data_IF_063612412281
#
_entry.id   IF_063612412281
#
_cell.length_a   1.000
_cell.length_b   1.000
_cell.length_c   1.000
_cell.angle_alpha   90.00
_cell.angle_beta   90.00
_cell.angle_gamma   90.00
#
_symmetry.space_group_name_H-M   'P 1'
#
loop_
_entity.id
_entity.type
_entity.pdbx_description
1 polymer ?
#
# COMPACT_ATOMS: atom_id res chain seq x y z
N UNK A 1 -39.37 38.84 -14.84
CA UNK A 1 -38.12 38.03 -15.42
C UNK A 1 -37.18 38.71 -14.45
N UNK A 2 -37.53 39.62 -13.43
CA UNK A 2 -36.02 39.38 -12.40
C UNK A 2 -35.93 38.69 -11.38
N UNK A 3 -37.26 38.42 -10.93
CA UNK A 3 -37.19 37.45 -9.28
C UNK A 3 -37.12 35.84 -9.89
N UNK A 4 -36.90 35.33 -11.41
CA UNK A 4 -36.65 34.00 -11.16
C UNK A 4 -35.19 33.72 -11.63
N UNK A 5 -34.68 35.30 -12.01
CA UNK A 5 -33.09 35.15 -12.17
C UNK A 5 -32.10 35.70 -10.65
N UNK A 6 -32.79 35.83 -9.87
CA UNK A 6 -32.69 36.08 -8.59
C UNK A 6 -32.63 34.42 -7.78
N UNK A 7 -33.44 33.81 -7.85
CA UNK A 7 -34.17 32.56 -7.02
C UNK A 7 -33.08 31.15 -7.91
N UNK A 8 -32.60 31.96 -9.18
CA UNK A 8 -31.74 30.58 -9.57
C UNK A 8 -30.79 31.44 -9.28
N UNK A 9 -29.75 32.32 -9.17
CA UNK A 9 -28.58 32.58 -8.97
C UNK A 9 -28.69 32.20 -7.16
N UNK A 10 -29.59 32.80 -6.46
CA UNK A 10 -29.65 31.91 -4.81
C UNK A 10 -29.42 30.68 -4.82
N UNK A 11 -29.68 29.79 -5.47
CA UNK A 11 -29.57 28.29 -5.80
C UNK A 11 -28.29 27.71 -6.44
N UNK A 12 -27.91 28.59 -6.99
CA UNK A 12 -26.31 28.45 -8.16
C UNK A 12 -25.67 28.72 -6.47
N UNK A 13 -25.41 30.16 -6.20
CA UNK A 13 -24.32 30.04 -5.30
C UNK A 13 -24.64 28.93 -3.83
N UNK A 14 -25.96 28.40 -3.43
CA UNK A 14 -25.75 27.66 -2.00
C UNK A 14 -24.90 26.06 -2.75
N UNK A 15 -25.49 26.20 -4.11
CA UNK A 15 -24.53 24.58 -4.01
C UNK A 15 -23.13 24.32 -4.53
N UNK A 16 -22.83 26.05 -4.59
CA UNK A 16 -21.42 26.10 -4.61
C UNK A 16 -20.55 26.33 -3.27
N UNK A 17 -21.17 26.74 -1.88
CA UNK A 17 -20.37 26.63 -0.67
C UNK A 17 -20.95 25.07 0.00
N UNK A 18 -21.69 24.54 -0.83
CA UNK A 18 -21.55 22.68 -0.74
C UNK A 18 -20.51 21.88 -1.34
N UNK A 19 -19.71 22.65 -2.12
CA UNK A 19 -18.60 22.31 -2.40
C UNK A 19 -17.28 22.24 -1.47
N UNK A 20 -17.28 22.74 -0.43
CA UNK A 20 -16.00 22.61 0.74
C UNK A 20 -16.39 21.03 0.98
N UNK A 21 -15.58 20.17 0.02
CA UNK A 21 -14.80 18.94 0.79
C UNK A 21 -14.17 19.54 2.00
N UNK A 22 -14.47 19.53 3.19
CA UNK A 22 -13.51 19.77 4.06
C UNK A 22 -12.80 18.30 3.77
N UNK A 23 -11.65 17.82 3.44
CA UNK A 23 -10.97 17.25 4.11
C UNK A 23 -10.61 17.23 5.48
N UNK A 24 -11.30 16.06 6.09
CA UNK A 24 -11.00 16.07 7.14
C UNK A 24 -9.93 15.94 8.10
N UNK A 25 -9.49 16.88 8.79
CA UNK A 25 -8.40 17.18 9.06
C UNK A 25 -7.90 15.71 10.01
N UNK A 26 -7.77 14.78 9.54
CA UNK A 26 -7.27 13.43 10.14
C UNK A 26 -6.79 13.24 10.63
N UNK A 27 -6.65 14.16 12.52
CA UNK A 27 -5.45 13.83 13.16
C UNK A 27 -4.54 11.94 13.19
N UNK A 28 -3.69 11.96 12.34
CA UNK A 28 -3.43 10.81 12.65
C UNK A 28 -2.23 11.80 14.09
N UNK A 29 -2.91 11.44 15.47
CA UNK A 29 -2.07 11.46 16.60
C UNK A 29 -1.68 10.15 16.85
N UNK A 30 -0.34 10.07 15.94
CA UNK A 30 0.23 8.76 16.39
C UNK A 30 0.80 9.59 17.80
N UNK A 31 0.28 9.41 18.76
CA UNK A 31 1.17 9.70 20.52
C UNK A 31 2.23 8.74 20.73
N UNK A 32 3.42 9.36 20.71
CA UNK A 32 5.15 8.78 20.43
C UNK A 32 4.53 8.36 22.23
N UNK A 33 3.96 7.46 22.39
CA UNK A 33 4.18 7.14 23.83
C UNK A 33 5.40 5.43 23.61
N UNK A 34 6.34 6.10 23.15
CA UNK A 34 7.78 4.83 23.26
C UNK A 34 8.88 6.02 23.81
N UNK A 35 9.53 5.11 25.06
CA UNK A 35 10.64 5.60 25.73
C UNK A 35 12.29 5.88 24.94
N UNK A 36 12.76 6.97 24.48
CA UNK A 36 13.74 7.87 23.69
C UNK A 36 14.72 6.98 23.94
N UNK A 37 15.11 6.00 23.24
CA UNK A 37 16.70 5.56 23.19
C UNK A 37 17.64 6.88 22.42
N UNK A 38 18.03 7.39 22.96
CA UNK A 38 19.04 8.21 22.62
C UNK A 38 20.26 7.44 22.91
N UNK A 39 21.00 7.25 21.61
CA UNK A 39 21.91 6.80 20.92
C UNK A 39 22.49 7.71 19.91
N UNK A 40 23.08 8.91 20.24
CA UNK A 40 24.12 9.85 19.48
C UNK A 40 25.23 8.81 19.08
N UNK A 41 25.58 8.59 17.44
CA UNK A 41 26.76 8.41 17.03
C UNK A 41 27.38 9.80 16.47
N UNK A 42 29.00 9.75 17.17
CA UNK A 42 29.48 11.41 17.12
C UNK A 42 30.11 11.28 15.52
N UNK A 43 30.65 12.34 15.32
CA UNK A 43 30.91 12.53 13.89
C UNK A 43 33.01 12.41 13.75
N UNK A 44 33.44 11.65 12.74
CA UNK A 44 34.92 12.06 13.17
C UNK A 44 35.30 12.08 11.70
N UNK A 45 35.48 12.97 11.30
CA UNK A 45 36.92 13.06 10.03
C UNK A 45 37.96 12.69 10.89
N UNK A 46 39.69 12.39 10.44
CA UNK A 46 39.95 12.30 9.06
C UNK A 46 41.21 11.25 9.15
N UNK A 47 41.63 10.96 8.13
CA UNK A 47 43.04 11.11 7.85
C UNK A 47 43.21 10.16 6.42
N UNK A 48 43.99 10.70 5.47
CA UNK A 48 44.64 10.27 4.28
C UNK A 48 45.73 9.31 3.92
N UNK A 49 45.57 8.38 2.98
CA UNK A 49 46.93 8.22 2.34
C UNK A 49 46.86 7.35 0.89
N UNK A 50 47.02 7.91 0.26
CA UNK A 50 47.58 7.88 -1.56
C UNK A 50 47.85 6.11 -1.36
N UNK A 51 47.84 5.73 -2.53
CA UNK A 51 48.18 5.52 -3.92
C UNK A 51 47.78 4.41 -5.03
N UNK A 52 47.71 4.80 -6.19
CA UNK A 52 48.12 4.35 -7.25
C UNK A 52 47.68 3.02 -8.09
N UNK A 53 47.16 3.32 -9.54
CA UNK A 53 47.29 2.29 -10.32
C UNK A 53 45.93 1.33 -11.08
N UNK A 54 44.80 1.48 -11.88
CA UNK A 54 45.00 2.05 -13.39
C UNK A 54 45.52 0.68 -14.01
N UNK A 55 44.51 0.28 -14.75
CA UNK A 55 43.93 -0.23 -16.55
C UNK A 55 42.61 -1.14 -16.35
N UNK A 56 41.87 -0.87 -17.29
CA UNK A 56 41.94 -0.82 -19.02
C UNK A 56 41.16 -2.31 -19.07
N UNK A 57 40.26 -3.13 -19.92
CA UNK A 57 39.56 -2.49 -20.73
C UNK A 57 38.64 -3.70 -21.27
N UNK A 58 37.20 -3.52 -21.56
CA UNK A 58 36.46 -3.67 -22.49
C UNK A 58 36.20 -4.96 -22.93
N UNK A 59 34.67 -4.77 -23.27
CA UNK A 59 34.20 -6.09 -24.37
C UNK A 59 33.15 -7.34 -24.19
N UNK A 60 31.78 -6.98 -24.53
CA UNK A 60 31.22 -8.01 -25.64
C UNK A 60 30.12 -9.75 -24.59
N UNK A 61 29.29 -9.25 -24.17
CA UNK A 61 28.17 -10.49 -25.20
C UNK A 61 28.26 -11.47 -25.54
N UNK A 62 27.49 -12.41 -24.85
CA UNK A 62 26.52 -13.11 -25.83
C UNK A 62 25.74 -14.08 -24.63
N UNK A 63 24.09 -13.66 -24.70
CA UNK A 63 23.45 -15.40 -24.84
C UNK A 63 23.40 -16.69 -25.21
N UNK A 64 22.89 -17.62 -24.85
CA UNK A 64 22.17 -18.84 -25.14
C UNK A 64 22.04 -20.02 -24.41
N UNK A 65 20.78 -20.88 -24.50
CA UNK A 65 20.44 -21.78 -23.92
C UNK A 65 20.97 -23.09 -23.86
N UNK A 66 20.41 -23.54 -22.58
CA UNK A 66 19.55 -24.80 -23.07
C UNK A 66 19.19 -25.70 -21.30
N UNK A 67 18.73 -26.26 -21.57
CA UNK A 67 17.62 -27.05 -20.67
C UNK A 67 18.53 -28.12 -20.08
N UNK A 68 17.94 -28.36 -18.50
CA UNK A 68 17.94 -29.71 -17.48
C UNK A 68 16.85 -29.93 -16.89
N UNK A 69 15.99 -30.85 -16.64
CA UNK A 69 15.07 -31.51 -15.67
C UNK A 69 15.75 -31.65 -14.72
N UNK A 70 15.63 -32.21 -12.91
CA UNK A 70 15.69 -32.44 -12.13
C UNK A 70 14.81 -32.44 -10.91
N UNK A 71 13.53 -33.39 -10.50
CA UNK A 71 13.15 -33.09 -9.25
C UNK A 71 12.94 -31.87 -7.82
N UNK A 72 11.67 -31.97 -7.78
CA UNK A 72 10.97 -30.80 -6.79
C UNK A 72 11.51 -31.83 -4.80
N UNK A 73 12.58 -31.30 -4.61
CA UNK A 73 12.94 -31.72 -3.13
C UNK A 73 12.46 -30.36 -2.49
N UNK A 74 11.20 -30.80 -1.73
CA UNK A 74 10.92 -29.83 -0.54
C UNK A 74 11.90 -29.51 0.47
N UNK A 75 12.08 -27.93 0.52
CA UNK A 75 12.99 -27.31 1.57
C UNK A 75 13.09 -26.06 1.08
N UNK A 76 11.86 -25.07 1.61
CA UNK A 76 11.99 -23.82 0.64
C UNK A 76 12.14 -22.88 1.88
N UNK A 77 13.63 -23.13 2.04
CA UNK A 77 13.68 -21.80 2.79
C UNK A 77 13.51 -20.55 1.51
N UNK A 78 12.83 -19.27 1.98
CA UNK A 78 12.38 -18.69 1.11
C UNK A 78 14.00 -17.61 1.79
N UNK A 79 14.52 -17.98 0.81
CA UNK A 79 15.41 -16.55 0.54
C UNK A 79 15.03 -15.20 0.51
N UNK A 80 15.24 -14.38 1.30
CA UNK A 80 15.20 -12.66 0.99
C UNK A 80 14.58 -12.60 -0.38
N UNK A 81 13.88 -12.01 -1.16
CA UNK A 81 13.70 -11.76 -2.01
C UNK A 81 14.54 -10.42 -2.62
N UNK A 82 15.56 -10.59 -3.54
CA UNK A 82 16.24 -9.44 -3.84
C UNK A 82 15.56 -8.46 -4.73
N UNK A 83 14.74 -8.89 -5.22
CA UNK A 83 13.89 -8.25 -6.23
C UNK A 83 12.13 -8.19 -6.00
N UNK A 84 11.80 -7.63 -5.85
CA UNK A 84 10.64 -7.15 -6.16
C UNK A 84 9.63 -8.43 -7.16
N UNK A 85 8.65 -9.08 -6.88
CA UNK A 85 8.50 -9.64 -8.20
C UNK A 85 7.38 -8.60 -9.41
N UNK A 86 7.60 -9.33 -10.43
CA UNK A 86 6.71 -8.25 -11.49
C UNK A 86 5.45 -8.57 -11.37
N UNK A 87 4.99 -9.90 -11.42
CA UNK A 87 3.60 -10.79 -11.63
C UNK A 87 3.25 -11.76 -10.37
N UNK A 88 2.34 -12.00 -9.99
CA UNK A 88 1.65 -12.57 -8.94
C UNK A 88 2.07 -14.30 -8.99
N UNK A 89 2.34 -14.61 -10.39
CA UNK A 89 3.09 -15.57 -10.62
C UNK A 89 4.55 -15.72 -10.51
N UNK A 90 5.26 -15.12 -10.45
CA UNK A 90 6.68 -15.47 -10.09
C UNK A 90 7.23 -14.83 -8.40
N UNK A 91 5.74 -14.89 -7.75
CA UNK A 91 5.86 -14.54 -6.40
C UNK A 91 6.16 -15.78 -5.17
N UNK A 92 6.45 -15.98 -4.07
CA UNK A 92 5.94 -16.70 -3.11
C UNK A 92 4.69 -17.14 -2.69
N UNK A 93 3.90 -18.08 -2.95
CA UNK A 93 3.18 -18.72 -2.25
C UNK A 93 2.56 -18.18 -0.56
N UNK A 94 2.85 -18.11 0.23
CA UNK A 94 3.26 -18.05 1.82
C UNK A 94 2.61 -16.90 2.02
N UNK A 95 2.39 -15.70 1.26
CA UNK A 95 1.99 -14.40 1.59
C UNK A 95 1.68 -13.20 -0.08
N UNK A 96 1.06 -12.34 0.45
CA UNK A 96 1.04 -11.50 -0.91
C UNK A 96 2.35 -10.49 -0.97
N UNK A 97 2.96 -10.78 -2.46
CA UNK A 97 4.27 -9.73 -2.33
C UNK A 97 3.60 -8.50 -3.22
N UNK A 98 3.70 -7.21 -2.46
CA UNK A 98 3.61 -6.35 -3.73
C UNK A 98 5.09 -6.53 -5.40
N UNK A 99 4.04 -6.02 -6.51
CA UNK A 99 4.35 -5.85 -7.80
C UNK A 99 5.24 -4.98 -8.32
N UNK A 100 5.79 -4.94 -9.39
CA UNK A 100 6.26 -3.97 -10.26
C UNK A 100 7.33 -2.87 -9.58
N UNK A 101 7.78 -3.35 -8.78
CA UNK A 101 8.85 -2.48 -7.78
C UNK A 101 8.36 -1.50 -7.20
N UNK A 102 7.26 -1.37 -6.99
CA UNK A 102 6.36 -0.32 -6.21
C UNK A 102 6.76 0.20 -4.62
N UNK A 103 7.22 1.64 -4.20
CA UNK A 103 7.21 1.83 -3.11
C UNK A 103 6.14 2.39 -2.14
N UNK A 104 5.86 2.44 -1.44
CA UNK A 104 5.49 3.08 -0.40
C UNK A 104 5.83 4.38 0.04
N UNK A 105 5.31 5.34 -0.19
CA UNK A 105 4.82 7.23 0.07
C UNK A 105 4.20 7.84 0.68
N UNK A 106 4.27 8.86 1.62
CA UNK A 106 3.60 9.82 1.76
C UNK A 106 4.21 11.37 2.44
N UNK A 107 3.36 11.93 1.19
CA UNK A 107 3.75 13.24 1.05
C UNK A 107 2.82 14.11 1.76
N UNK A 108 2.67 15.38 2.70
CA UNK A 108 2.07 16.22 3.05
C UNK A 108 2.75 18.00 3.08
N UNK A 109 2.29 18.25 2.27
CA UNK A 109 2.60 20.12 2.02
C UNK A 109 1.38 20.86 1.87
N UNK A 110 1.52 21.73 3.29
CA UNK A 110 0.29 22.36 3.58
C UNK A 110 -1.65 21.63 3.45
N UNK A 111 -2.19 22.32 2.47
CA UNK A 111 -3.19 21.17 2.29
C UNK A 111 -3.17 20.49 1.45
N UNK A 112 -2.06 19.84 0.93
CA UNK A 112 -1.08 18.73 -0.74
C UNK A 112 -1.41 17.63 0.11
N UNK A 113 -2.37 16.78 0.33
CA UNK A 113 -1.59 15.33 0.55
C UNK A 113 -1.45 13.96 -1.04
N UNK A 114 -0.13 13.71 -0.88
CA UNK A 114 0.17 12.55 -2.02
C UNK A 114 0.87 11.23 -1.13
N UNK A 115 -0.17 10.13 -1.68
CA UNK A 115 0.21 9.25 -0.96
C UNK A 115 0.04 7.84 -2.24
N UNK A 116 0.84 6.75 -1.93
CA UNK A 116 1.02 5.59 -2.86
C UNK A 116 1.30 4.42 -2.04
N UNK A 117 0.44 3.09 -2.62
CA UNK A 117 0.61 2.13 -2.14
C UNK A 117 1.03 1.63 -3.45
N UNK A 118 1.91 -0.39 -2.83
CA UNK A 118 2.18 -0.70 -3.78
C UNK A 118 1.28 -1.20 -4.59
N UNK A 119 1.73 -1.93 -6.12
CA UNK A 119 0.50 -2.65 -6.95
C UNK A 119 0.78 -3.66 -6.55
N UNK A 120 -0.54 -4.63 -6.97
CA UNK A 120 -0.77 -6.13 -6.76
C UNK A 120 -1.24 -6.82 -8.19
N UNK A 121 -0.32 -6.44 -9.45
CA UNK A 121 -0.97 -7.11 -10.44
C UNK A 121 -0.46 -8.35 -10.34
N UNK A 122 -1.63 -9.12 -11.28
CA UNK A 122 -1.72 -10.57 -10.98
C UNK A 122 -2.24 -11.14 -9.79
N UNK A 123 -2.86 -10.09 -8.97
CA UNK A 123 -3.12 -11.27 -7.74
C UNK A 123 -5.13 -11.09 -7.88
N UNK A 124 -5.29 -12.37 -8.64
CA UNK A 124 -6.72 -12.63 -8.58
C UNK A 124 -6.97 -13.01 -7.44
N UNK A 125 -8.85 -13.15 -6.77
CA UNK A 125 -9.47 -13.51 -5.81
C UNK A 125 -8.73 -14.85 -5.38
N UNK A 126 -9.08 -15.51 -7.09
CA UNK A 126 -8.49 -16.91 -6.72
C UNK A 126 -7.07 -17.49 -6.07
N UNK A 127 -6.00 -16.55 -6.78
CA UNK A 127 -4.63 -16.73 -5.94
C UNK A 127 -4.56 -16.26 -4.89
N UNK A 128 -5.42 -15.12 -4.41
CA UNK A 128 -4.98 -14.57 -2.81
C UNK A 128 -5.86 -15.73 -1.88
N UNK A 129 -6.78 -16.33 -2.68
CA UNK A 129 -7.61 -17.51 -1.21
C UNK A 129 -6.42 -18.72 -1.05
N UNK A 130 -5.76 -19.02 -2.39
CA UNK A 130 -4.53 -20.24 -2.40
C UNK A 130 -3.71 -19.60 -0.82
N UNK A 131 -3.40 -18.12 -1.18
CA UNK A 131 -2.30 -17.97 -0.32
C UNK A 131 -2.58 -17.79 1.11
N UNK A 132 -4.21 -17.13 1.68
CA UNK A 132 -4.86 -16.96 2.75
C UNK A 132 -5.78 -17.68 3.16
N UNK A 133 -6.34 -18.49 2.45
CA UNK A 133 -7.32 -19.80 2.66
C UNK A 133 -8.44 -18.76 2.06
N UNK A 134 -9.74 -19.20 2.71
CA UNK A 134 -11.17 -18.83 2.64
C UNK A 134 -11.30 -17.71 3.81
N UNK A 135 -12.12 -16.35 2.56
CA UNK A 135 -11.85 -15.11 3.69
C UNK A 135 -13.11 -15.32 5.02
N UNK A 136 -13.03 -14.80 5.98
CA UNK A 136 -14.33 -14.84 6.85
C UNK A 136 -15.21 -13.83 6.35
N UNK A 137 -15.22 -13.36 5.47
CA UNK A 137 -16.45 -12.50 4.95
C UNK A 137 -16.32 -11.92 3.92
N UNK A 138 -17.09 -11.82 2.86
CA UNK A 138 -17.07 -11.20 1.45
C UNK A 138 -17.77 -10.15 1.80
N UNK A 139 -17.69 -9.07 1.17
CA UNK A 139 -18.22 -7.71 1.37
C UNK A 139 -18.58 -6.79 0.03
N UNK A 140 -19.91 -6.30 -0.56
CA UNK A 140 -19.71 -5.97 -1.83
C UNK A 140 -21.33 -4.71 -1.57
N UNK A 141 -21.57 -4.90 -0.76
CA UNK A 141 -22.73 -3.63 -0.21
C UNK A 141 -22.03 -2.40 -0.42
N UNK A 142 -21.99 -1.28 -1.16
CA UNK A 142 -21.65 -0.03 -1.32
C UNK A 142 -21.66 0.87 -0.16
N UNK A 143 -22.40 0.69 1.00
CA UNK A 143 -22.60 1.58 2.34
C UNK A 143 -21.08 0.87 2.94
N UNK A 144 -21.01 -0.81 3.02
CA UNK A 144 -20.01 -1.07 3.93
C UNK A 144 -18.81 -0.70 2.86
N UNK A 145 -18.49 -0.43 2.34
CA UNK A 145 -17.15 -0.22 1.41
C UNK A 145 -17.20 1.20 1.49
N UNK A 146 -18.52 2.41 1.57
CA UNK A 146 -17.85 4.03 1.97
C UNK A 146 -17.97 4.23 3.66
N UNK A 147 -18.47 3.60 4.53
CA UNK A 147 -18.33 3.86 5.64
C UNK A 147 -17.66 2.82 6.38
N UNK A 148 -17.83 1.69 6.53
CA UNK A 148 -17.27 0.62 6.86
C UNK A 148 -15.99 0.43 6.86
N UNK A 149 -15.46 0.24 5.81
CA UNK A 149 -14.45 -0.20 4.85
C UNK A 149 -12.75 0.72 5.61
N UNK A 150 -13.09 2.15 5.78
CA UNK A 150 -12.23 3.30 6.10
C UNK A 150 -11.91 3.41 7.35
N UNK A 151 -13.24 2.85 8.47
CA UNK A 151 -13.49 3.40 9.69
C UNK A 151 -12.45 1.98 10.30
N UNK A 152 -12.71 0.54 9.90
CA UNK A 152 -12.03 -0.24 10.00
C UNK A 152 -10.29 -0.40 9.56
N UNK A 153 -10.25 0.14 8.64
CA UNK A 153 -8.73 0.54 8.22
C UNK A 153 -8.34 1.11 8.98
N UNK A 154 -8.76 2.45 9.47
CA UNK A 154 -8.06 3.23 10.45
C UNK A 154 -7.68 2.61 11.67
N UNK A 155 -8.10 1.38 12.29
CA UNK A 155 -8.09 1.04 13.70
C UNK A 155 -6.81 -0.23 13.26
N UNK A 156 -7.32 -1.18 12.21
CA UNK A 156 -5.51 -1.60 11.91
C UNK A 156 -4.40 -1.26 11.75
N UNK A 157 -4.58 -0.15 10.68
CA UNK A 157 -3.70 0.45 10.60
C UNK A 157 -2.85 1.10 12.05
N UNK A 158 -3.81 1.82 12.75
CA UNK A 158 -3.17 1.92 13.76
C UNK A 158 -2.55 1.13 15.01
N UNK A 159 -2.65 -0.07 14.53
CA UNK A 159 -2.97 -0.94 16.14
C UNK A 159 -1.69 -1.54 15.03
N UNK A 160 -1.22 -2.00 14.30
CA UNK A 160 0.25 -2.10 12.89
C UNK A 160 1.24 -1.21 13.13
N UNK A 161 1.00 0.61 13.38
CA UNK A 161 1.74 1.19 13.88
C UNK A 161 2.31 1.34 15.30
N UNK A 162 1.25 0.77 16.38
CA UNK A 162 1.40 0.85 17.68
C UNK A 162 2.11 -0.72 18.13
N UNK A 163 1.92 -1.43 17.22
CA UNK A 163 2.71 -2.74 17.72
C UNK A 163 4.15 -2.70 16.98
N UNK A 164 4.40 -2.00 16.38
CA UNK A 164 5.75 -1.18 15.10
C UNK A 164 6.07 -2.45 14.21
N UNK A 165 5.09 -2.61 13.75
CA UNK A 165 4.67 -3.76 12.80
C UNK A 165 5.26 -2.87 11.24
N UNK A 166 5.01 -1.73 11.22
CA UNK A 166 5.19 -0.50 9.92
C UNK A 166 5.45 0.88 10.35
N UNK A 167 5.87 1.14 9.60
CA UNK A 167 6.11 2.97 10.05
C UNK A 167 5.17 3.73 10.13
N UNK A 168 5.65 4.90 10.70
CA UNK A 168 4.72 6.34 10.47
C UNK A 168 3.68 6.76 9.31
N UNK A 169 4.84 6.64 8.34
CA UNK A 169 4.81 7.08 6.69
C UNK A 169 4.00 6.15 6.40
N UNK A 170 4.09 4.63 6.12
CA UNK A 170 3.48 3.50 5.79
C UNK A 170 1.98 3.64 6.32
N UNK A 171 1.85 3.77 7.51
CA UNK A 171 0.52 4.36 8.18
C UNK A 171 0.06 4.62 7.55
N UNK A 172 0.24 6.38 7.69
CA UNK A 172 -0.14 7.34 6.79
C UNK A 172 -0.59 6.98 5.26
N UNK A 173 0.51 6.47 4.04
CA UNK A 173 0.13 6.25 3.01
C UNK A 173 -1.12 4.91 2.49
N UNK A 174 -0.91 3.78 3.22
CA UNK A 174 -1.94 2.78 3.29
C UNK A 174 -3.01 3.63 4.16
N UNK A 175 -3.20 4.50 5.07
CA UNK A 175 -4.63 4.93 5.30
C UNK A 175 -5.28 5.74 4.40
N UNK A 176 -4.46 6.80 3.92
CA UNK A 176 -4.92 7.86 2.74
C UNK A 176 -5.28 7.02 1.07
N UNK A 177 -4.74 5.85 1.17
CA UNK A 177 -5.42 5.22 -0.23
C UNK A 177 -6.71 4.65 0.51
N UNK A 178 -6.54 4.10 1.27
CA UNK A 178 -7.94 3.44 1.94
C UNK A 178 -9.08 4.49 1.75
N UNK A 179 -8.69 5.98 2.65
CA UNK A 179 -9.75 7.31 2.20
C UNK A 179 -9.94 7.26 0.63
N UNK A 180 -9.16 7.61 -0.13
CA UNK A 180 -9.42 7.79 -1.56
C UNK A 180 -10.62 6.62 -2.40
N UNK A 181 -10.18 5.21 -1.86
CA UNK A 181 -10.63 4.36 -2.30
C UNK A 181 -12.18 4.32 -1.77
N UNK A 182 -12.41 4.72 -0.67
CA UNK A 182 -13.82 4.85 0.31
C UNK A 182 -14.15 6.43 -0.58
N UNK A 183 -14.15 6.78 -1.03
CA UNK A 183 -14.35 7.71 -1.92
C UNK A 183 -14.60 7.79 -3.65
N UNK A 184 -13.53 6.72 -4.40
CA UNK A 184 -13.53 6.49 -5.56
C UNK A 184 -14.63 5.19 -5.81
N UNK A 185 -15.16 4.44 -4.88
CA UNK A 185 -16.48 3.59 -4.91
C UNK A 185 -17.67 4.02 -5.39
N UNK A 186 -17.86 5.64 -5.55
CA UNK A 186 -18.61 6.01 -6.21
C UNK A 186 -18.60 6.61 -7.77
N UNK A 187 -17.82 5.38 -8.45
CA UNK A 187 -17.68 5.46 -9.74
C UNK A 187 -18.41 4.73 -10.74
N UNK A 188 -19.27 3.52 -10.57
CA UNK A 188 -19.47 2.64 -11.33
C UNK A 188 -18.93 1.78 -11.07
N UNK A 189 -17.35 0.85 -10.44
CA UNK A 189 -16.50 -0.05 -10.78
C UNK A 189 -16.85 -0.85 -9.89
N UNK A 190 -17.22 -2.38 -9.72
CA UNK A 190 -18.19 -3.49 -9.04
C UNK A 190 -16.45 -3.95 -7.88
N UNK A 191 -16.82 -3.39 -6.94
CA UNK A 191 -15.74 -3.93 -5.59
C UNK A 191 -16.13 -4.77 -4.90
N UNK A 192 -15.39 -5.71 -4.08
CA UNK A 192 -15.13 -6.97 -3.41
C UNK A 192 -14.27 -6.28 -2.60
N UNK A 193 -14.52 -6.29 -0.95
CA UNK A 193 -13.43 -6.39 0.37
C UNK A 193 -14.02 -7.95 1.10
N UNK A 194 -12.59 -8.33 0.66
CA UNK A 194 -12.35 -9.61 1.67
C UNK A 194 -11.95 -9.63 2.96
N UNK A 195 -12.21 -10.16 4.02
CA UNK A 195 -11.80 -9.66 5.32
C UNK A 195 -11.45 -11.03 5.72
N UNK A 196 -9.84 -10.98 6.45
CA UNK A 196 -9.21 -12.20 7.22
C UNK A 196 -9.69 -11.50 8.81
N UNK A 197 -8.78 -12.68 9.36
CA UNK A 197 -8.61 -12.15 11.03
C UNK A 197 -9.32 -11.72 12.03
N UNK A 198 -10.62 -11.90 11.59
CA UNK A 198 -12.17 -11.27 12.02
C UNK A 198 -11.89 -9.69 11.70
N UNK A 199 -11.63 -9.47 10.73
CA UNK A 199 -11.75 -7.61 10.00
C UNK A 199 -10.34 -7.11 10.19
N UNK A 200 -9.41 -7.52 10.94
CA UNK A 200 -7.81 -7.33 10.88
C UNK A 200 -6.85 -6.98 9.56
N UNK A 201 -7.61 -8.21 8.86
CA UNK A 201 -6.95 -7.75 7.23
C UNK A 201 -8.18 -7.76 6.33
N UNK A 202 -8.18 -6.44 5.94
CA UNK A 202 -9.05 -5.99 4.69
C UNK A 202 -8.30 -5.74 3.50
N UNK A 203 -9.26 -6.92 2.32
CA UNK A 203 -8.24 -6.52 1.14
C UNK A 203 -9.56 -6.05 0.43
N UNK A 204 -9.18 -5.31 -0.78
CA UNK A 204 -9.85 -4.49 -2.26
C UNK A 204 -10.08 -5.14 -3.31
N UNK A 205 -10.95 -5.84 -3.84
CA UNK A 205 -10.78 -6.26 -5.19
C UNK A 205 -11.99 -5.23 -6.33
N UNK A 206 -11.15 -4.69 -7.33
CA UNK A 206 -11.63 -4.05 -8.53
C UNK A 206 -11.95 -5.45 -9.29
N UNK A 207 -13.36 -5.83 -9.82
CA UNK A 207 -13.94 -6.92 -10.15
C UNK A 207 -12.73 -8.40 -9.89
N UNK A 208 -11.96 -8.61 -10.24
CA UNK A 208 -10.67 -10.05 -10.03
C UNK A 208 -9.28 -9.64 -9.29
N UNK A 209 -9.16 -8.19 -10.02
CA UNK A 209 -7.70 -8.10 -9.42
C UNK A 209 -7.85 -7.10 -7.94
N UNK A 210 -6.75 -7.57 -7.15
CA UNK A 210 -6.22 -6.94 -5.97
C UNK A 210 -5.93 -5.69 -6.32
N UNK A 211 -6.10 -4.76 -5.37
CA UNK A 211 -6.03 -3.23 -5.69
C UNK A 211 -5.43 -3.14 -4.04
N UNK A 212 -5.84 -3.58 -3.52
CA UNK A 212 -5.26 -3.04 -1.92
C UNK A 212 -5.39 -3.94 -0.72
N UNK A 213 -4.25 -4.10 0.00
CA UNK A 213 -4.00 -5.11 1.40
C UNK A 213 -4.00 -4.27 2.75
N UNK A 214 -4.58 -4.89 3.36
CA UNK A 214 -3.92 -4.10 4.91
C UNK A 214 -2.35 -4.32 5.19
N UNK A 215 -1.41 -3.56 5.35
CA UNK A 215 -0.29 -3.34 5.49
C UNK A 215 0.90 -4.55 6.97
N UNK A 216 -0.46 -5.75 7.55
CA UNK A 216 0.26 -6.41 8.10
C UNK A 216 1.42 -7.21 7.56
N UNK A 217 3.01 -6.91 7.90
CA UNK A 217 3.64 -8.00 7.46
C UNK A 217 3.64 -9.78 7.26
N UNK A 218 2.46 -9.92 8.56
CA UNK A 218 1.95 -11.15 8.01
C UNK A 218 1.58 -11.41 7.15
N UNK A 219 0.96 -10.97 6.13
CA UNK A 219 0.32 -11.11 5.24
C UNK A 219 0.51 -10.64 4.01
N UNK A 220 1.41 -9.29 4.23
CA UNK A 220 2.04 -8.56 2.71
C UNK A 220 3.33 -8.34 2.98
N UNK A 221 4.19 -8.31 2.18
CA UNK A 221 5.45 -8.38 1.76
C UNK A 221 5.50 -7.17 0.12
N UNK A 222 5.98 -5.85 1.01
CA UNK A 222 6.20 -4.78 0.02
C UNK A 222 7.87 -3.93 0.82
N UNK A 223 8.38 -3.44 -0.62
CA UNK A 223 10.00 -2.45 0.00
C UNK A 223 9.53 -1.13 0.07
N UNK A 224 10.05 -0.79 0.97
CA UNK A 224 10.66 1.04 0.92
C UNK A 224 11.46 1.00 -0.27
#
# INVERSE_FOLDING_TARGET
MIKRKKILLCLLTLNLLSLTACIPDVKFDFKEDHPSSSSSVRKGETSESETSKRNSSSDHSSEQESHSETIPSSSQVTKPLEKLPLHASEAPQDKIYATRGSIVFYYKEGDTISAQIPYFEGYTKKIVQKILGKPDQKQQSIKYLQETFKERELENVKALYQDGKITEEEAKAFFMSAVDLSQALNFGSTYTIFTYKKGKIQLVFEEDQLIYVTPDPDVLYFKL
#
